data_IF_408195973408
#
_entry.id   IF_408195973408
#
_cell.length_a   1.000
_cell.length_b   1.000
_cell.length_c   1.000
_cell.angle_alpha   90.00
_cell.angle_beta   90.00
_cell.angle_gamma   90.00
#
_symmetry.space_group_name_H-M   'P 1'
#
loop_
_entity.id
_entity.type
_entity.pdbx_description
1 polymer ?
#
# COMPACT_ATOMS: atom_id res chain seq x y z
N UNK A 1 7.52 8.52 0.53
CA UNK A 1 7.73 7.19 -0.59
C UNK A 1 6.80 5.79 -0.47
N UNK A 2 6.16 5.60 -1.43
CA UNK A 2 5.40 4.26 -1.47
C UNK A 2 5.99 3.39 -1.37
N UNK A 3 5.70 2.12 -0.70
CA UNK A 3 6.88 0.66 -1.05
C UNK A 3 5.94 0.04 -1.64
N UNK A 4 4.86 -1.13 -0.32
CA UNK A 4 4.50 -2.31 -1.28
C UNK A 4 3.16 -1.72 -1.69
N UNK A 5 2.29 -1.90 -2.75
CA UNK A 5 1.02 -1.24 -3.05
C UNK A 5 0.96 -2.95 -4.29
N UNK A 6 -0.64 -2.93 -4.36
CA UNK A 6 -0.98 -3.61 -5.73
C UNK A 6 -0.96 -2.85 -7.23
N UNK A 7 -0.25 -3.51 -8.24
CA UNK A 7 0.24 -2.97 -9.29
C UNK A 7 0.03 -4.09 -10.48
N UNK A 8 -0.24 -3.59 -11.99
CA UNK A 8 -1.12 -4.56 -12.65
C UNK A 8 -0.24 -3.63 -13.80
N UNK A 9 -0.43 -4.73 -15.29
CA UNK A 9 -0.48 -3.88 -16.59
C UNK A 9 -1.89 -3.24 -16.36
N UNK A 10 -1.28 -2.21 -17.49
CA UNK A 10 -2.44 -1.10 -17.78
C UNK A 10 -3.42 -1.44 -18.34
N UNK A 11 -3.21 -2.73 -19.14
CA UNK A 11 -4.09 -3.46 -20.16
C UNK A 11 -5.40 -4.55 -18.83
N UNK A 12 -4.53 -5.21 -17.96
CA UNK A 12 -5.27 -5.71 -16.60
C UNK A 12 -6.39 -4.68 -16.52
N UNK A 13 -5.96 -3.66 -16.23
CA UNK A 13 -6.48 -2.71 -14.73
C UNK A 13 -7.68 -2.09 -16.46
N UNK A 14 -7.35 -1.61 -17.13
CA UNK A 14 -8.72 -0.78 -18.53
C UNK A 14 -9.83 -2.21 -18.69
N UNK A 15 -9.12 -3.23 -18.91
CA UNK A 15 -10.45 -4.68 -18.76
C UNK A 15 -10.24 -5.16 -18.34
N UNK A 16 -10.36 -4.81 -16.75
CA UNK A 16 -11.22 -5.45 -15.29
C UNK A 16 -10.71 -4.52 -14.77
N UNK A 17 -11.91 -3.20 -14.64
CA UNK A 17 -11.53 -1.89 -13.98
C UNK A 17 -12.62 -2.24 -12.65
N UNK A 18 -13.58 -3.04 -12.81
CA UNK A 18 -14.45 -3.81 -11.71
C UNK A 18 -13.76 -4.50 -10.16
N UNK A 19 -12.65 -5.35 -11.16
CA UNK A 19 -11.97 -6.30 -10.09
C UNK A 19 -10.61 -5.44 -9.64
N UNK A 20 -9.91 -4.65 -10.56
CA UNK A 20 -9.73 -3.56 -9.92
C UNK A 20 -9.75 -2.68 -8.93
N UNK A 21 -10.78 -2.16 -8.98
CA UNK A 21 -11.67 -1.54 -7.86
C UNK A 21 -11.81 -2.25 -6.72
N UNK A 22 -12.69 -3.60 -6.77
CA UNK A 22 -12.99 -4.50 -5.73
C UNK A 22 -11.73 -5.02 -5.17
N UNK A 23 -10.36 -5.11 -5.11
CA UNK A 23 -9.20 -5.16 -5.05
C UNK A 23 -9.17 -3.79 -4.16
N UNK A 24 -9.09 -2.76 -4.81
CA UNK A 24 -8.30 -1.69 -4.00
C UNK A 24 -9.72 -0.76 -2.65
N UNK A 25 -10.79 -1.80 -2.66
CA UNK A 25 -11.63 -1.39 -1.46
C UNK A 25 -11.48 -2.66 -0.74
N UNK A 26 -11.04 -3.59 -0.90
CA UNK A 26 -9.92 -4.85 -0.22
C UNK A 26 -9.15 -4.01 0.78
N UNK A 27 -8.27 -3.61 0.25
CA UNK A 27 -7.12 -3.20 0.64
C UNK A 27 -7.46 -1.80 1.76
N UNK A 28 -7.97 -1.01 0.61
CA UNK A 28 -8.70 0.07 1.79
C UNK A 28 -9.11 0.07 3.27
N UNK A 29 -10.47 -1.05 3.26
CA UNK A 29 -10.86 -1.63 4.66
C UNK A 29 -9.83 -2.28 5.52
N UNK A 30 -8.74 -2.65 4.82
CA UNK A 30 -7.92 -3.29 5.74
C UNK A 30 -7.07 -2.42 5.91
N UNK A 31 -6.73 -1.45 5.24
CA UNK A 31 -5.60 -0.86 6.19
C UNK A 31 -6.07 0.31 7.47
N UNK A 32 -7.82 0.79 6.69
CA UNK A 32 -8.14 1.66 8.24
C UNK A 32 -8.51 0.48 9.43
N UNK A 33 -9.15 -0.83 9.39
CA UNK A 33 -8.59 -2.00 10.16
C UNK A 33 -7.79 -1.95 10.82
N UNK A 34 -6.47 -1.96 10.29
CA UNK A 34 -4.85 -2.14 10.84
C UNK A 34 -4.82 -1.64 11.85
N UNK A 35 -5.03 -0.01 11.03
CA UNK A 35 -4.89 1.73 11.97
C UNK A 35 -6.36 1.48 12.85
N UNK A 36 -6.85 1.07 13.32
CA UNK A 36 -8.35 1.15 14.33
C UNK A 36 -7.91 -0.02 14.94
N UNK A 37 -7.10 -0.90 14.82
CA UNK A 37 -6.99 -2.07 15.83
C UNK A 37 -5.51 -2.37 16.35
N UNK A 38 -5.26 -2.97 17.98
CA UNK A 38 -3.63 -3.15 18.18
C UNK A 38 -3.06 -4.06 17.80
N UNK A 39 -2.15 -4.39 18.27
CA UNK A 39 -0.79 -5.36 17.83
C UNK A 39 -1.43 -6.90 18.03
N UNK A 40 -1.61 -6.67 19.79
CA UNK A 40 -2.85 -7.93 20.09
C UNK A 40 -3.64 -8.35 19.11
N UNK A 41 -4.37 -7.70 19.38
CA UNK A 41 -5.97 -7.94 18.09
C UNK A 41 -5.19 -8.59 16.55
N UNK A 42 -4.32 -8.15 16.10
CA UNK A 42 -4.31 -7.91 14.78
C UNK A 42 -3.21 -9.40 14.60
N UNK A 43 -2.22 -9.23 15.95
CA UNK A 43 -1.50 -10.75 16.17
C UNK A 43 -2.14 -12.21 16.44
N UNK A 44 -4.16 -12.10 17.05
CA UNK A 44 -4.76 -12.93 16.82
C UNK A 44 -5.11 -13.45 15.28
N UNK A 45 -5.10 -12.89 14.63
CA UNK A 45 -5.95 -12.51 12.99
C UNK A 45 -5.20 -13.12 12.44
N UNK A 46 -3.86 -13.15 12.41
CA UNK A 46 -2.84 -13.23 11.52
C UNK A 46 -2.45 -14.98 11.52
N UNK A 47 -2.30 -15.91 10.92
CA UNK A 47 -1.82 -17.59 10.97
C UNK A 47 -0.84 -17.35 11.89
N UNK A 48 -1.15 -18.55 12.38
CA UNK A 48 0.03 -18.65 13.94
C UNK A 48 1.54 -18.91 13.03
N UNK A 49 1.83 -19.26 12.30
CA UNK A 49 3.68 -19.26 11.21
C UNK A 49 3.80 -17.95 10.79
N UNK A 50 2.59 -16.67 11.04
CA UNK A 50 3.29 -15.43 10.75
C UNK A 50 3.94 -15.24 12.13
N UNK A 51 4.13 -15.53 13.21
CA UNK A 51 4.27 -14.98 14.38
C UNK A 51 5.87 -15.78 14.32
N UNK A 52 6.37 -16.09 14.13
CA UNK A 52 7.67 -16.84 14.17
C UNK A 52 7.89 -17.67 15.33
N UNK A 53 6.97 -17.89 15.90
CA UNK A 53 7.43 -18.35 17.24
C UNK A 53 7.42 -17.73 18.72
N UNK A 54 7.28 -16.30 18.33
CA UNK A 54 7.16 -15.17 19.52
C UNK A 54 6.05 -14.19 19.07
N UNK A 55 5.21 -14.24 19.46
CA UNK A 55 4.27 -13.46 19.75
C UNK A 55 4.58 -11.97 19.98
N UNK A 56 5.34 -11.85 21.32
CA UNK A 56 5.59 -10.66 22.05
C UNK A 56 6.36 -10.18 21.21
N UNK A 57 7.31 -10.41 20.22
CA UNK A 57 8.64 -10.13 19.41
C UNK A 57 8.04 -9.80 18.11
N UNK A 58 6.68 -10.20 17.76
CA UNK A 58 5.65 -9.76 16.65
C UNK A 58 5.33 -8.35 16.98
N UNK A 59 4.31 -8.56 17.76
CA UNK A 59 3.44 -7.42 18.42
C UNK A 59 4.05 -6.30 18.47
N UNK A 60 5.55 -6.23 19.31
CA UNK A 60 6.62 -5.35 19.07
C UNK A 60 7.20 -4.80 17.66
N UNK A 61 7.12 -5.75 16.89
CA UNK A 61 7.88 -5.09 15.55
C UNK A 61 6.47 -4.64 14.61
N UNK A 62 5.40 -5.08 15.07
CA UNK A 62 4.05 -4.77 14.33
C UNK A 62 4.27 -2.79 14.95
N UNK A 63 3.96 -3.03 16.67
CA UNK A 63 4.10 -1.24 16.78
C UNK A 63 5.23 -0.46 16.35
N UNK A 64 6.36 -0.78 16.22
CA UNK A 64 7.45 0.14 15.57
C UNK A 64 7.63 0.48 14.38
N UNK A 65 6.39 -0.15 13.13
CA UNK A 65 6.12 -0.35 11.58
C UNK A 65 4.49 0.13 11.75
N UNK A 66 4.20 0.77 12.60
CA UNK A 66 2.37 1.01 12.45
C UNK A 66 2.46 2.27 11.35
N UNK A 67 2.89 3.19 11.88
CA UNK A 67 3.56 4.43 10.92
C UNK A 67 3.84 4.44 9.62
N UNK A 68 4.35 2.95 9.31
CA UNK A 68 4.70 2.35 7.93
C UNK A 68 3.70 2.00 7.00
N UNK A 69 2.45 1.80 7.55
CA UNK A 69 1.08 1.11 6.90
C UNK A 69 0.51 2.21 6.67
N UNK A 70 0.01 1.67 5.48
CA UNK A 70 -0.94 2.96 4.76
C UNK A 70 -2.11 3.23 5.68
N UNK A 71 -2.73 4.26 6.28
CA UNK A 71 -3.92 4.56 6.61
C UNK A 71 -5.24 4.29 5.65
N UNK A 72 -5.27 4.35 4.52
CA UNK A 72 -6.06 4.56 3.42
C UNK A 72 -5.83 4.18 2.02
N UNK A 73 -4.64 3.79 1.89
CA UNK A 73 -4.17 3.46 0.49
C UNK A 73 -4.10 4.13 -0.35
N UNK A 74 -3.85 5.58 -0.27
CA UNK A 74 -3.61 6.34 -0.95
C UNK A 74 -1.87 7.21 -0.81
N UNK A 75 -2.02 7.20 -2.01
CA UNK A 75 -0.31 7.78 -2.49
C UNK A 75 0.07 8.96 -2.37
N UNK A 76 1.04 9.22 -1.82
CA UNK A 76 1.26 11.02 -1.67
C UNK A 76 1.81 11.59 -3.05
N UNK A 77 1.50 12.55 -3.52
CA UNK A 77 1.49 13.25 -4.69
C UNK A 77 3.32 13.17 -5.15
N UNK A 78 4.17 13.54 -3.82
CA UNK A 78 5.21 13.47 -4.35
C UNK A 78 6.30 11.79 -4.15
N UNK A 79 5.38 11.03 -3.23
CA UNK A 79 5.51 9.71 -3.53
C UNK A 79 6.22 8.88 -4.52
N UNK A 80 5.80 9.14 -6.01
CA UNK A 80 6.13 8.38 -7.40
C UNK A 80 7.97 9.17 -7.34
N UNK A 81 7.74 10.54 -7.37
CA UNK A 81 8.73 11.27 -7.57
C UNK A 81 9.97 11.18 -6.58
N UNK A 82 9.83 10.61 -5.41
CA UNK A 82 11.10 10.36 -4.54
C UNK A 82 11.34 9.30 -4.93
N UNK A 83 10.49 8.01 -5.22
CA UNK A 83 11.07 6.76 -5.76
C UNK A 83 11.99 6.67 -6.98
N UNK A 84 11.27 7.79 -8.20
CA UNK A 84 12.15 8.03 -9.14
C UNK A 84 13.38 8.54 -9.33
N UNK A 85 13.49 9.68 -8.31
CA UNK A 85 14.83 10.29 -7.70
C UNK A 85 15.95 9.15 -7.26
N UNK A 86 15.39 8.03 -5.95
CA UNK A 86 15.96 7.47 -5.14
C UNK A 86 16.61 6.28 -6.49
N UNK A 87 16.07 5.97 -7.74
CA UNK A 87 16.77 5.00 -8.35
C UNK A 87 17.58 5.58 -9.48
N UNK A 88 17.27 6.40 -9.82
CA UNK A 88 18.05 7.90 -10.32
C UNK A 88 19.61 7.96 -9.95
N UNK A 89 19.44 7.81 -8.65
CA UNK A 89 20.69 7.96 -7.56
C UNK A 89 22.15 6.81 -7.44
N UNK A 90 20.96 5.18 -7.98
CA UNK A 90 21.81 4.26 -8.02
C UNK A 90 21.76 3.05 -9.20
N UNK A 91 20.98 3.18 -10.16
CA UNK A 91 20.95 2.66 -11.16
C UNK A 91 21.53 3.26 -12.47
N UNK A 92 22.38 2.93 -12.54
CA UNK A 92 23.46 2.86 -14.13
C UNK A 92 22.41 3.11 -15.14
N UNK A 93 22.70 4.18 -16.41
CA UNK A 93 21.98 4.42 -17.07
C UNK A 93 20.55 4.73 -17.36
N UNK A 94 19.79 5.14 -15.89
CA UNK A 94 18.70 4.99 -15.86
C UNK A 94 18.24 6.82 -16.41
N UNK A 95 17.77 7.20 -17.37
CA UNK A 95 17.29 8.00 -17.79
C UNK A 95 15.89 9.02 -17.12
N UNK A 96 15.99 9.49 -15.81
CA UNK A 96 14.58 9.82 -14.93
C UNK A 96 13.65 10.85 -16.04
N UNK A 97 14.29 11.69 -16.67
CA UNK A 97 13.99 12.62 -17.83
C UNK A 97 12.59 11.81 -18.47
N UNK A 98 12.47 10.83 -19.17
CA UNK A 98 12.00 10.00 -19.83
C UNK A 98 10.84 9.09 -18.97
N UNK A 99 10.41 9.73 -17.67
CA UNK A 99 9.58 8.74 -16.93
C UNK A 99 8.74 9.66 -16.48
N UNK A 100 7.49 10.09 -17.40
CA UNK A 100 6.12 10.62 -16.20
C UNK A 100 5.85 9.71 -15.45
N UNK A 101 6.04 10.23 -14.08
CA UNK A 101 4.98 9.36 -12.50
C UNK A 101 4.02 9.66 -12.87
N UNK A 102 3.10 10.50 -13.74
CA UNK A 102 2.14 10.72 -13.58
C UNK A 102 0.71 9.35 -14.29
N UNK A 103 1.86 8.38 -15.15
CA UNK A 103 1.30 7.63 -15.90
C UNK A 103 2.02 5.77 -15.09
N UNK A 104 2.74 5.72 -13.77
CA UNK A 104 2.94 4.95 -13.46
C UNK A 104 2.02 4.80 -12.22
N UNK A 105 1.30 5.45 -11.35
CA UNK A 105 0.19 4.92 -10.33
C UNK A 105 -0.86 6.05 -10.92
N UNK A 106 -2.36 5.41 -9.49
CA UNK A 106 -3.16 6.67 -9.94
C UNK A 106 -4.16 6.69 -8.34
N UNK A 107 -4.43 7.19 -7.78
CA UNK A 107 -5.51 7.41 -6.61
C UNK A 107 -6.55 6.82 -7.30
N UNK A 108 -7.13 6.86 -7.97
CA UNK A 108 -8.36 7.02 -8.52
C UNK A 108 -9.50 5.54 -8.01
N UNK A 109 -8.93 4.34 -7.84
CA UNK A 109 -8.98 3.51 -6.95
C UNK A 109 -9.46 4.08 -5.18
N UNK A 110 -8.33 3.77 -5.05
CA UNK A 110 -8.85 4.40 -3.35
C UNK A 110 -9.04 5.25 -3.00
N UNK A 111 -9.19 6.13 -3.95
CA UNK A 111 -10.30 7.74 -3.56
C UNK A 111 -11.60 7.28 -3.78
N UNK A 112 -12.06 6.18 -4.60
CA UNK A 112 -13.82 5.58 -4.82
C UNK A 112 -13.73 4.90 -3.52
N UNK A 113 -12.56 4.02 -2.60
CA UNK A 113 -12.96 3.00 -1.91
C UNK A 113 -13.30 4.44 -0.23
N UNK A 114 -12.38 4.66 -0.09
CA UNK A 114 -12.43 5.81 0.75
C UNK A 114 -13.76 6.85 0.86
N UNK A 115 -14.19 6.80 -0.36
CA UNK A 115 -16.01 8.09 -0.25
C UNK A 115 -16.32 6.64 -0.25
N UNK A 116 -16.75 5.49 -0.81
CA UNK A 116 -17.67 4.54 -0.41
C UNK A 116 -17.43 3.69 1.18
N UNK A 117 -16.46 3.96 1.64
CA UNK A 117 -16.09 3.10 3.56
C UNK A 117 -15.34 4.38 3.80
N UNK A 118 -15.77 5.38 4.60
CA UNK A 118 -15.30 6.18 5.15
C UNK A 118 -14.74 5.52 6.60
N UNK A 119 -15.59 4.94 7.25
CA UNK A 119 -15.10 4.54 8.80
C UNK A 119 -15.47 2.66 8.54
N UNK A 120 -14.72 2.34 8.16
CA UNK A 120 -14.99 1.15 7.91
C UNK A 120 -13.29 0.47 8.02
#
# INVERSE_FOLDING_TARGET
MPSACLYASEDFITKNPNTAQALANAIVRADKWIQANDAETIAKTVPATYLLGDVELYKQCLDANKEALSPDGLVDADGPATALNALAAFVPNLDASKIDTSKIFTNEFAEKANKKYPNV
#
